data_IF_268174822575
#
_entry.id   IF_268174822575
#
_cell.length_a   1.000
_cell.length_b   1.000
_cell.length_c   1.000
_cell.angle_alpha   90.00
_cell.angle_beta   90.00
_cell.angle_gamma   90.00
#
_symmetry.space_group_name_H-M   'P 1'
#
loop_
_entity.id
_entity.type
_entity.pdbx_description
1 polymer ?
#
# COMPACT_ATOMS: atom_id res chain seq x y z
N UNK A 1 3.38 4.40 -11.61
CA UNK A 1 3.07 5.69 -11.01
C UNK A 1 2.15 6.59 -10.78
N UNK A 2 1.75 6.86 -12.26
CA UNK A 2 0.88 8.10 -12.41
C UNK A 2 -0.63 7.40 -12.62
N UNK A 3 -0.85 5.82 -13.19
CA UNK A 3 -2.20 5.44 -13.46
C UNK A 3 -2.50 5.08 -11.84
N UNK A 4 -1.43 4.07 -11.00
CA UNK A 4 -1.75 4.19 -9.74
C UNK A 4 -2.47 5.11 -8.73
N UNK A 5 -1.80 6.29 -8.81
CA UNK A 5 -2.14 7.40 -8.58
C UNK A 5 -3.94 7.68 -8.38
N UNK A 6 -3.93 7.85 -9.99
CA UNK A 6 -5.52 7.84 -10.22
C UNK A 6 -6.50 7.01 -10.04
N UNK A 7 -6.00 5.53 -10.39
CA UNK A 7 -7.01 5.21 -9.97
C UNK A 7 -7.37 5.36 -8.31
N UNK A 8 -6.37 5.12 -7.15
CA UNK A 8 -6.36 5.47 -5.72
C UNK A 8 -7.46 6.65 -5.63
N UNK A 9 -7.35 7.28 -6.39
CA UNK A 9 -8.40 8.87 -6.18
C UNK A 9 -9.93 8.66 -6.65
N UNK A 10 -9.66 7.83 -8.23
CA UNK A 10 -11.08 7.65 -8.60
C UNK A 10 -11.71 6.47 -7.45
N UNK A 11 -11.12 5.45 -6.96
CA UNK A 11 -11.95 4.15 -6.07
C UNK A 11 -12.05 5.06 -4.57
N UNK A 12 -11.12 6.24 -4.44
CA UNK A 12 -11.36 6.89 -3.05
C UNK A 12 -12.98 7.69 -3.12
N UNK A 13 -12.93 7.98 -4.42
CA UNK A 13 -14.45 8.86 -4.34
C UNK A 13 -15.35 8.42 -4.72
N UNK A 14 -15.34 7.35 -5.62
CA UNK A 14 -16.42 6.59 -5.91
C UNK A 14 -17.02 5.11 -5.06
N UNK A 15 -15.96 4.68 -4.59
CA UNK A 15 -16.25 3.34 -3.91
C UNK A 15 -15.02 3.19 -2.29
N UNK A 16 -15.47 4.01 -1.79
CA UNK A 16 -14.84 4.47 -0.47
C UNK A 16 -14.35 2.87 0.38
N UNK A 17 -15.51 1.99 0.04
CA UNK A 17 -15.37 0.49 1.01
C UNK A 17 -13.90 -0.27 0.13
N UNK A 18 -14.01 0.21 -1.34
CA UNK A 18 -13.05 -0.61 -2.00
C UNK A 18 -11.60 0.08 -1.57
N UNK A 19 -11.70 1.42 -1.39
CA UNK A 19 -10.46 2.17 -0.88
C UNK A 19 -9.64 1.71 0.05
N UNK A 20 -10.65 1.41 1.43
CA UNK A 20 -10.56 0.34 2.58
C UNK A 20 -9.86 -0.90 2.66
N UNK A 21 -10.19 -1.39 1.01
CA UNK A 21 -9.64 -3.00 1.31
C UNK A 21 -7.96 -3.00 0.28
N UNK A 22 -8.12 -1.98 -0.19
CA UNK A 22 -6.54 -2.01 -0.96
C UNK A 22 -5.28 -1.38 -0.27
N UNK A 23 -4.15 -2.21 -0.09
CA UNK A 23 -3.19 -1.79 0.72
C UNK A 23 -3.42 -1.58 2.09
N UNK A 24 -4.40 -2.18 2.79
CA UNK A 24 -4.72 -1.73 4.29
C UNK A 24 -4.63 -3.27 5.27
N UNK A 25 -3.83 -4.50 4.49
CA UNK A 25 -3.90 -5.65 5.50
C UNK A 25 -2.15 -5.62 5.56
N UNK A 26 -1.78 -7.10 6.14
CA UNK A 26 -0.39 -7.50 6.71
C UNK A 26 0.27 -8.57 5.90
N UNK A 27 -0.11 -8.56 5.12
CA UNK A 27 0.19 -10.20 3.97
C UNK A 27 2.14 -9.70 2.97
N UNK A 28 1.83 -8.80 3.34
CA UNK A 28 3.26 -8.33 2.62
C UNK A 28 4.10 -7.35 3.52
N UNK A 29 4.08 -7.80 4.96
CA UNK A 29 4.66 -7.77 5.75
C UNK A 29 6.28 -7.78 6.03
N UNK A 30 7.34 -7.02 5.75
CA UNK A 30 8.52 -7.10 5.20
C UNK A 30 10.00 -6.32 6.26
N UNK A 31 9.01 -6.22 7.36
CA UNK A 31 10.18 -5.67 8.30
C UNK A 31 10.28 -7.01 9.51
N UNK A 32 11.53 -6.66 10.60
CA UNK A 32 10.88 -7.58 11.35
C UNK A 32 10.20 -7.14 13.04
N UNK A 33 9.64 -5.77 11.97
CA UNK A 33 8.92 -4.73 13.09
C UNK A 33 7.63 -4.93 13.17
N UNK A 34 6.88 -3.74 13.87
CA UNK A 34 5.50 -4.18 13.77
C UNK A 34 5.01 -2.50 13.20
N UNK A 35 4.73 -2.12 11.90
CA UNK A 35 4.29 -1.52 11.00
C UNK A 35 2.95 -1.24 11.79
N UNK A 36 3.01 0.51 11.57
CA UNK A 36 1.14 0.80 12.41
C UNK A 36 1.07 1.81 11.17
N UNK A 37 1.91 2.29 10.58
CA UNK A 37 1.88 3.59 9.44
C UNK A 37 2.76 3.10 8.23
N UNK A 38 1.63 4.18 7.30
CA UNK A 38 2.99 4.35 5.88
C UNK A 38 3.93 5.49 6.55
N UNK A 39 5.21 5.22 5.53
CA UNK A 39 6.16 6.99 5.22
C UNK A 39 6.25 6.42 4.07
N UNK A 40 7.18 7.64 3.03
CA UNK A 40 7.86 8.04 2.53
C UNK A 40 9.30 6.91 2.21
N UNK A 41 10.16 7.23 3.74
CA UNK A 41 11.17 6.77 3.93
C UNK A 41 11.39 6.22 5.40
N UNK A 42 10.53 5.02 5.57
CA UNK A 42 10.61 4.52 7.01
C UNK A 42 11.92 3.93 7.68
N UNK A 43 12.12 4.95 8.68
CA UNK A 43 13.37 5.48 9.69
C UNK A 43 13.28 4.33 10.82
N UNK A 44 12.65 3.85 11.06
CA UNK A 44 12.15 2.79 12.52
C UNK A 44 11.13 1.59 12.13
N UNK A 45 11.36 0.54 12.93
CA UNK A 45 10.68 -0.61 12.55
C UNK A 45 8.78 -0.41 12.88
N UNK A 46 8.38 0.67 13.12
CA UNK A 46 7.35 1.29 13.28
C UNK A 46 6.29 1.54 11.82
N UNK A 47 6.99 1.99 11.11
CA UNK A 47 6.97 2.45 9.63
C UNK A 47 7.04 1.60 8.77
N UNK A 48 6.20 1.79 7.81
CA UNK A 48 6.39 1.06 5.99
C UNK A 48 6.16 1.61 5.02
N UNK A 49 6.99 1.50 3.61
CA UNK A 49 6.57 2.28 3.05
C UNK A 49 5.57 0.97 1.62
N UNK A 50 5.54 -0.30 2.44
CA UNK A 50 4.86 -1.76 2.03
C UNK A 50 3.23 -1.24 1.87
N UNK A 51 2.80 -1.52 1.08
CA UNK A 51 1.13 -1.26 0.71
C UNK A 51 0.87 -2.87 1.38
N UNK A 52 -0.21 -3.01 1.79
CA UNK A 52 -0.14 -4.15 3.05
C UNK A 52 1.40 -4.72 3.58
N UNK A 53 1.67 -3.77 4.51
CA UNK A 53 3.03 -4.15 4.88
C UNK A 53 2.77 -3.94 6.42
N UNK A 54 1.13 -3.57 6.87
CA UNK A 54 0.90 -3.07 8.31
C UNK A 54 1.00 -4.51 9.09
N UNK A 55 1.35 -4.25 10.73
CA UNK A 55 0.97 -5.59 11.22
C UNK A 55 -0.43 -5.56 11.76
N UNK A 56 -0.95 -4.97 11.23
CA UNK A 56 -2.73 -5.52 11.75
C UNK A 56 -3.14 -4.71 10.56
N UNK A 57 -4.23 -5.26 10.01
CA UNK A 57 -5.03 -4.76 9.06
C UNK A 57 -5.95 -3.51 9.96
N UNK A 58 -5.64 -2.66 8.59
CA UNK A 58 -6.53 -1.12 8.97
C UNK A 58 -7.30 -0.06 8.03
N UNK A 59 -8.61 -0.39 7.80
CA UNK A 59 -9.23 0.34 6.96
C UNK A 59 -9.15 1.57 7.34
N UNK A 60 -9.18 2.10 8.15
CA UNK A 60 -8.63 3.88 8.62
C UNK A 60 -7.69 4.29 8.05
N UNK A 61 -6.56 3.13 7.25
CA UNK A 61 -5.64 3.24 6.40
C UNK A 61 -5.69 3.03 4.95
N UNK A 62 -6.47 3.86 3.94
CA UNK A 62 -6.97 3.14 3.27
C UNK A 62 -6.18 3.45 2.12
N UNK A 63 -6.17 3.24 0.75
CA UNK A 63 -5.24 2.75 -0.34
C UNK A 63 -4.71 4.46 -0.81
N UNK A 64 -6.05 5.10 -0.95
CA UNK A 64 -5.27 6.74 -0.90
C UNK A 64 -4.51 6.92 0.07
N UNK A 65 -4.39 7.07 1.25
CA UNK A 65 -4.16 7.25 2.68
C UNK A 65 -2.41 6.51 2.13
N UNK A 66 -2.14 4.88 1.59
CA UNK A 66 -0.77 4.45 1.31
C UNK A 66 0.04 5.59 -0.04
N UNK A 67 -0.88 5.86 -0.52
CA UNK A 67 -0.75 6.77 -2.14
C UNK A 67 0.08 8.15 -1.80
N UNK A 68 -0.69 8.55 -0.25
CA UNK A 68 -0.13 10.39 -0.30
C UNK A 68 1.37 9.36 0.27
N UNK A 69 1.09 8.72 1.83
CA UNK A 69 2.43 8.81 2.86
C UNK A 69 3.31 8.45 2.19
N UNK A 70 3.19 7.53 1.07
CA UNK A 70 5.01 6.85 0.46
C UNK A 70 4.86 7.88 -0.98
N UNK A 71 4.27 9.03 -1.04
CA UNK A 71 4.35 9.49 -2.00
C UNK A 71 4.55 9.24 -3.60
N UNK A 72 3.88 8.61 -3.82
CA UNK A 72 3.31 7.70 -5.19
C UNK A 72 3.09 8.58 -6.28
N UNK A 73 2.62 9.93 -6.01
CA UNK A 73 2.56 11.18 -6.61
C UNK A 73 3.74 11.71 -6.87
N UNK A 74 5.14 11.78 -6.31
CA UNK A 74 5.66 12.11 -6.92
C UNK A 74 7.13 11.25 -7.65
N UNK A 75 6.47 10.15 -7.49
CA UNK A 75 7.17 8.55 -8.40
C UNK A 75 8.24 8.42 -7.34
N UNK A 76 8.21 8.01 -6.54
CA UNK A 76 8.54 7.05 -4.95
C UNK A 76 7.97 6.41 -4.73
N UNK A 77 8.73 5.18 -3.85
CA UNK A 77 8.27 4.36 -3.56
C UNK A 77 7.18 2.87 -4.86
N UNK A 78 7.38 3.33 -5.93
CA UNK A 78 7.01 2.57 -7.07
C UNK A 78 7.73 2.09 -7.88
N UNK A 79 7.84 0.79 -8.51
CA UNK A 79 7.00 -0.43 -7.71
C UNK A 79 7.50 -1.34 -6.65
N UNK A 80 8.95 -0.33 -6.29
CA UNK A 80 9.16 -1.37 -5.12
C UNK A 80 9.16 -0.33 -3.73
N UNK A 81 9.06 -0.63 -2.57
CA UNK A 81 8.67 0.01 -1.43
C UNK A 81 10.00 -0.07 -1.00
N UNK A 82 10.21 1.46 -0.16
CA UNK A 82 10.88 1.50 1.08
C UNK A 82 10.74 1.22 2.26
N UNK A 83 11.55 -0.11 2.98
CA UNK A 83 11.34 -0.54 3.78
C UNK A 83 12.55 -0.09 5.17
N UNK A 84 12.35 -0.44 6.26
CA UNK A 84 13.16 -0.27 7.20
C UNK A 84 13.48 -1.82 7.91
N UNK A 85 14.57 -2.23 7.63
CA UNK A 85 15.44 -3.81 8.56
C UNK A 85 17.12 -3.38 9.08
N UNK A 86 16.96 -2.96 10.00
CA UNK A 86 18.10 -2.31 10.84
C UNK A 86 18.67 -1.23 10.67
N UNK A 87 18.05 -1.12 8.91
CA UNK A 87 18.90 0.21 7.82
C UNK A 87 17.50 0.58 7.31
N UNK A 88 17.43 1.91 6.83
CA UNK A 88 16.70 2.11 5.15
C UNK A 88 17.05 1.09 3.95
N UNK A 89 16.16 0.89 3.44
CA UNK A 89 16.50 0.26 2.23
C UNK A 89 15.48 -0.09 1.28
N UNK A 90 15.95 -0.54 0.24
CA UNK A 90 14.30 -0.79 -0.83
C UNK A 90 14.18 -2.51 -0.53
N UNK A 91 12.85 -2.82 -0.20
CA UNK A 91 12.55 -3.45 0.11
C UNK A 91 12.32 -4.54 -1.50
N UNK A 92 11.63 -5.68 -1.58
CA UNK A 92 11.41 -7.02 -2.79
C UNK A 92 11.18 -5.85 -3.98
N UNK A 93 12.14 -6.43 -4.68
CA UNK A 93 11.55 -6.14 -6.21
C UNK A 93 10.17 -6.02 -6.66
N UNK A 94 9.13 -4.97 -7.01
CA UNK A 94 7.92 -4.87 -6.99
C UNK A 94 6.98 -5.14 -6.00
N UNK A 95 7.63 -5.07 -4.86
CA UNK A 95 6.85 -5.67 -3.66
C UNK A 95 5.26 -4.60 -3.43
N UNK A 96 5.09 -3.49 -3.79
CA UNK A 96 4.24 -2.90 -3.81
C UNK A 96 3.36 -3.06 -5.17
N UNK A 97 3.39 -3.12 -6.32
CA UNK A 97 2.86 -3.36 -7.65
C UNK A 97 2.04 -5.21 -7.29
N UNK A 98 3.27 -6.16 -6.65
CA UNK A 98 2.70 -7.01 -6.29
C UNK A 98 1.22 -7.37 -5.25
N UNK A 99 1.50 -6.52 -3.57
CA UNK A 99 0.51 -6.47 -2.80
C UNK A 99 -0.27 -5.53 -3.21
N UNK A 100 0.00 -4.77 -4.44
CA UNK A 100 -1.77 -3.78 -4.82
C UNK A 100 -2.35 -4.95 -5.88
N UNK A 101 -1.69 -6.15 -6.56
CA UNK A 101 -2.34 -6.60 -7.59
C UNK A 101 -2.94 -7.74 -6.62
N UNK A 102 -2.38 -8.54 -5.53
CA UNK A 102 -2.89 -9.37 -4.80
C UNK A 102 -4.17 -8.61 -3.97
N UNK A 103 -4.44 -7.64 -3.48
CA UNK A 103 -4.92 -7.25 -3.67
C UNK A 103 -6.69 -6.78 -4.13
N UNK A 104 -6.53 -6.39 -5.52
CA UNK A 104 -7.20 -6.22 -6.52
C UNK A 104 -8.11 -7.68 -6.15
N UNK A 105 -7.11 -9.09 -6.68
CA UNK A 105 -7.31 -10.06 -6.99
C UNK A 105 -8.42 -10.78 -5.99
N UNK A 106 -7.86 -10.62 -4.48
CA UNK A 106 -9.20 -10.63 -3.36
C UNK A 106 -9.82 -10.12 -3.07
N UNK A 107 -10.46 -8.97 -3.91
CA UNK A 107 -12.02 -8.35 -3.92
C UNK A 107 -13.34 -9.39 -4.20
N UNK A 108 -13.95 -9.36 -3.83
CA UNK A 108 -15.29 -10.14 -4.47
C UNK A 108 -15.68 -9.37 -5.80
N UNK A 109 -16.68 -10.48 -6.19
CA UNK A 109 -16.90 -10.45 -8.14
C UNK A 109 -17.46 -9.24 -8.16
N UNK A 110 -18.65 -8.32 -7.34
CA UNK A 110 -18.68 -7.48 -7.93
C UNK A 110 -17.96 -6.36 -7.41
N UNK A 111 -17.37 -6.25 -6.73
CA UNK A 111 -16.13 -5.16 -6.32
C UNK A 111 -14.86 -5.37 -7.52
N UNK A 112 -14.66 -6.51 -8.45
CA UNK A 112 -13.77 -6.32 -8.96
C UNK A 112 -14.35 -5.98 -10.31
N UNK A 113 -15.58 -5.87 -10.92
CA UNK A 113 -16.44 -5.33 -11.81
C UNK A 113 -16.45 -4.12 -12.12
N UNK A 114 -16.30 -3.51 -10.69
CA UNK A 114 -16.32 -1.81 -10.36
C UNK A 114 -14.42 -1.36 -11.08
N UNK A 115 -13.55 -2.28 -10.37
CA UNK A 115 -12.12 -1.74 -10.35
C UNK A 115 -11.44 -2.44 -11.58
N UNK A 116 -12.54 -3.06 -12.58
CA UNK A 116 -11.87 -3.27 -13.81
C UNK A 116 -11.98 -2.55 -14.85
#
# INVERSE_FOLDING_TARGET
>A
GKDIVQFAKAVEISHPHIDGKVCSGTHSKNSNGSPSTFAEEPDDNTKTGQCSGLNAAAQDKPFSKFVEAVKLVEGKNWPTARVFNSSKKDGVPNGNATAVAKDLVALNRDEKTIVA
#
